data_IF_156897209333
#
_entry.id   IF_156897209333
#
_cell.length_a   1.000
_cell.length_b   1.000
_cell.length_c   1.000
_cell.angle_alpha   90.00
_cell.angle_beta   90.00
_cell.angle_gamma   90.00
#
_symmetry.space_group_name_H-M   'P 1'
#
loop_
_entity.id
_entity.type
_entity.pdbx_description
1 polymer ?
#
# COMPACT_ATOMS: atom_id res chain seq x y z
N UNK A 1 -3.46 26.60 -1.34
CA UNK A 1 -3.38 26.27 -0.60
C UNK A 1 -3.74 24.69 -1.08
N UNK A 2 -2.82 23.33 -1.48
CA UNK A 2 -3.41 21.99 -2.07
C UNK A 2 -3.00 21.60 -0.69
N UNK A 3 -4.01 20.67 -0.13
CA UNK A 3 -4.24 19.93 1.46
C UNK A 3 -3.60 18.55 0.68
N UNK A 4 -2.66 17.67 1.94
CA UNK A 4 -2.35 16.10 1.56
C UNK A 4 -3.63 15.46 0.96
N UNK A 5 -5.01 15.61 1.51
CA UNK A 5 -5.91 15.01 1.14
C UNK A 5 -6.34 15.34 0.02
N UNK A 6 -5.88 15.99 -1.20
CA UNK A 6 -6.31 16.20 -2.51
C UNK A 6 -5.80 14.73 -3.20
N UNK A 7 -5.25 14.18 -2.86
CA UNK A 7 -4.50 12.92 -3.53
C UNK A 7 -5.19 11.94 -3.37
N UNK A 8 -6.32 12.05 -2.44
CA UNK A 8 -7.30 10.79 -1.97
C UNK A 8 -8.56 11.18 -2.96
N UNK A 9 -8.24 9.40 -3.53
CA UNK A 9 -9.85 9.44 -3.94
C UNK A 9 -10.81 8.48 -3.08
N UNK A 10 -11.81 8.97 -3.98
CA UNK A 10 -13.56 8.16 -3.62
C UNK A 10 -13.85 8.30 -1.71
N UNK A 11 -12.56 8.95 -1.15
CA UNK A 11 -13.15 8.51 0.86
C UNK A 11 -13.26 10.09 0.88
N UNK A 12 -14.50 10.20 0.90
CA UNK A 12 -14.96 12.22 0.77
C UNK A 12 -14.94 12.32 2.51
N UNK A 13 -16.31 11.23 2.93
CA UNK A 13 -16.48 11.38 4.49
C UNK A 13 -15.76 10.89 4.93
N UNK A 14 -14.45 10.07 5.13
CA UNK A 14 -13.57 9.58 5.61
C UNK A 14 -12.15 10.91 5.85
N UNK A 15 -12.11 11.42 4.56
CA UNK A 15 -11.21 12.80 4.17
C UNK A 15 -11.68 13.86 5.10
N UNK A 16 -13.16 14.04 5.20
CA UNK A 16 -13.64 15.21 6.09
C UNK A 16 -13.79 14.81 7.38
N UNK A 17 -14.04 13.29 8.03
CA UNK A 17 -13.66 13.38 9.35
C UNK A 17 -12.18 13.61 9.94
N UNK A 18 -11.22 13.48 8.88
CA UNK A 18 -9.78 12.98 9.64
C UNK A 18 -9.17 14.70 9.10
N UNK A 19 -9.88 15.56 7.97
CA UNK A 19 -9.93 16.82 8.30
C UNK A 19 -9.97 17.64 9.41
N UNK A 20 -10.98 17.27 9.98
CA UNK A 20 -11.57 17.96 11.11
C UNK A 20 -10.83 17.43 12.41
N UNK A 21 -10.43 16.14 12.51
CA UNK A 21 -9.54 15.73 13.62
C UNK A 21 -8.34 16.80 13.93
N UNK A 22 -7.50 16.53 12.79
CA UNK A 22 -6.16 17.65 12.37
C UNK A 22 -6.15 18.71 13.64
N UNK A 23 -7.20 19.42 13.81
CA UNK A 23 -7.03 20.33 14.88
C UNK A 23 -6.63 20.07 16.34
N UNK A 24 -7.67 19.02 16.39
CA UNK A 24 -7.51 18.38 18.36
C UNK A 24 -7.82 16.42 17.38
N UNK A 25 -6.55 16.18 17.24
CA UNK A 25 -6.39 14.51 17.28
C UNK A 25 -6.75 14.11 18.55
N UNK A 26 -7.24 12.50 18.26
CA UNK A 26 -7.45 11.13 19.06
C UNK A 26 -5.64 11.10 19.15
N UNK A 27 -5.64 10.15 19.92
CA UNK A 27 -4.39 9.61 20.14
C UNK A 27 -4.26 8.56 19.32
N UNK A 28 -5.19 7.63 18.57
CA UNK A 28 -4.99 6.79 17.88
C UNK A 28 -6.27 6.43 16.81
N UNK A 29 -5.92 6.54 15.56
CA UNK A 29 -7.14 6.12 14.26
C UNK A 29 -6.52 4.55 13.76
N UNK A 30 -8.11 3.97 13.83
CA UNK A 30 -8.08 2.61 13.07
C UNK A 30 -8.99 2.97 11.75
N UNK A 31 -7.87 3.25 11.02
CA UNK A 31 -8.18 3.21 9.39
C UNK A 31 -8.73 1.50 8.59
N UNK A 32 -10.40 1.64 8.07
CA UNK A 32 -10.44 0.04 8.00
C UNK A 32 -10.77 -0.10 7.07
N UNK A 33 -10.33 -0.74 5.55
CA UNK A 33 -11.13 -1.12 4.35
C UNK A 33 -11.15 -2.27 3.33
N UNK A 34 -11.61 -2.65 2.62
CA UNK A 34 -11.10 -3.15 1.91
C UNK A 34 -9.21 -3.09 0.70
N UNK A 35 -8.76 -3.94 0.20
CA UNK A 35 -7.81 -3.79 -0.80
C UNK A 35 -7.84 -3.01 -1.56
N UNK A 36 -7.60 -1.98 -2.09
CA UNK A 36 -7.21 -0.82 -3.36
C UNK A 36 -8.06 0.01 -2.68
N UNK A 37 -8.68 0.26 -1.76
CA UNK A 37 -9.50 1.43 -1.46
C UNK A 37 -8.63 2.59 -0.48
N UNK A 38 -7.29 2.81 -0.68
CA UNK A 38 -6.28 3.72 -0.74
C UNK A 38 -6.42 4.46 0.78
N UNK A 39 -6.18 3.12 1.76
CA UNK A 39 -5.96 2.99 2.80
C UNK A 39 -4.76 3.63 3.33
N UNK A 40 -3.95 2.66 2.70
CA UNK A 40 -2.07 3.90 2.53
C UNK A 40 -2.27 5.23 2.41
N UNK A 41 -2.52 5.40 1.41
CA UNK A 41 -2.69 6.93 0.41
C UNK A 41 -3.31 7.91 1.50
N UNK A 42 -4.89 7.57 2.67
CA UNK A 42 -5.36 8.86 3.20
C UNK A 42 -4.24 8.69 4.33
N UNK A 43 -4.05 7.21 5.04
CA UNK A 43 -3.06 7.42 6.37
C UNK A 43 -1.98 8.05 6.06
N UNK A 44 -0.44 8.07 5.33
CA UNK A 44 0.43 8.78 5.09
C UNK A 44 -0.14 10.45 4.43
N UNK A 45 -1.40 10.75 3.78
CA UNK A 45 -2.03 12.08 3.80
C UNK A 45 -2.31 12.70 5.28
N UNK A 46 -3.35 11.94 6.14
CA UNK A 46 -3.27 12.31 7.66
C UNK A 46 -2.14 12.87 8.17
N UNK A 47 -1.25 11.35 8.15
CA UNK A 47 0.14 11.69 8.71
C UNK A 47 0.97 13.34 8.14
N UNK A 48 0.42 13.15 6.97
CA UNK A 48 1.24 14.85 6.51
C UNK A 48 0.65 15.68 7.16
N UNK A 49 -0.81 15.91 7.20
CA UNK A 49 -1.60 17.15 7.45
C UNK A 49 -1.19 17.58 8.97
N UNK A 50 -1.07 16.41 10.09
CA UNK A 50 -0.86 16.17 11.58
C UNK A 50 0.42 17.03 11.79
N UNK A 51 1.35 16.20 11.28
CA UNK A 51 2.82 17.40 10.91
C UNK A 51 2.88 18.80 10.75
N UNK A 52 2.26 18.52 9.30
CA UNK A 52 2.20 20.44 8.81
C UNK A 52 0.97 21.31 9.78
N UNK A 53 0.70 20.77 10.73
CA UNK A 53 -0.11 21.57 11.56
C UNK A 53 0.48 22.92 12.44
N UNK A 54 0.24 24.23 12.34
CA UNK A 54 0.58 24.92 13.35
C UNK A 54 2.20 25.24 13.11
N UNK A 55 2.85 24.28 11.50
CA UNK A 55 4.26 24.77 11.39
C UNK A 55 4.32 25.88 11.10
N UNK A 56 5.69 26.52 10.83
CA UNK A 56 5.75 27.78 9.95
C UNK A 56 6.24 27.43 8.45
N UNK A 57 6.39 26.12 8.08
CA UNK A 57 6.76 25.88 6.59
C UNK A 57 6.10 24.83 6.82
N UNK A 58 4.83 24.43 6.39
CA UNK A 58 3.32 23.44 6.73
C UNK A 58 3.54 22.60 5.50
N UNK A 59 4.21 23.25 4.02
CA UNK A 59 4.40 22.43 2.72
C UNK A 59 5.60 21.76 2.49
N UNK A 60 6.80 22.26 3.60
CA UNK A 60 7.95 21.32 3.61
C UNK A 60 7.23 19.97 4.13
N UNK A 61 6.80 20.19 5.54
CA UNK A 61 6.25 19.45 6.41
C UNK A 61 5.60 18.10 5.45
N UNK A 62 4.47 18.41 4.86
CA UNK A 62 3.85 17.66 3.92
C UNK A 62 4.29 16.80 3.21
N UNK A 63 5.22 17.80 2.30
CA UNK A 63 6.23 17.23 1.09
C UNK A 63 7.06 16.24 1.30
N UNK A 64 7.94 16.32 2.91
CA UNK A 64 8.46 15.19 3.00
C UNK A 64 7.92 14.20 4.52
N UNK A 65 6.78 14.16 4.72
CA UNK A 65 5.86 13.40 4.72
C UNK A 65 5.28 12.61 4.11
N UNK A 66 4.94 12.81 2.86
CA UNK A 66 4.11 12.00 1.94
C UNK A 66 4.96 11.40 1.12
N UNK A 67 6.29 11.70 0.87
CA UNK A 67 8.01 10.99 0.67
C UNK A 67 8.52 10.36 1.58
N UNK A 68 7.76 9.66 3.04
CA UNK A 68 8.29 8.96 3.90
C UNK A 68 9.17 9.13 4.10
N UNK A 69 9.85 10.33 4.85
CA UNK A 69 11.06 10.75 4.56
C UNK A 69 11.30 12.25 5.94
N UNK A 70 9.78 12.43 6.42
CA UNK A 70 9.81 12.95 7.69
C UNK A 70 10.50 12.37 9.09
N UNK A 71 11.45 13.25 9.70
CA UNK A 71 11.75 12.57 11.07
C UNK A 71 11.19 12.34 11.60
N UNK A 72 9.58 13.04 11.99
CA UNK A 72 9.06 12.39 13.20
C UNK A 72 7.74 11.86 12.58
N UNK A 73 8.04 11.30 11.47
CA UNK A 73 7.11 9.79 10.58
C UNK A 73 7.69 8.76 10.63
N UNK A 74 7.43 7.84 11.78
CA UNK A 74 7.92 5.99 11.73
C UNK A 74 7.04 5.65 11.12
N UNK A 75 7.09 5.01 10.06
CA UNK A 75 6.39 3.76 8.79
C UNK A 75 6.36 2.40 9.58
N UNK A 76 5.72 1.53 10.18
CA UNK A 76 6.04 0.08 10.97
C UNK A 76 5.36 -0.67 9.76
N UNK A 77 6.03 -1.12 9.06
CA UNK A 77 5.78 -2.31 7.99
C UNK A 77 6.33 -3.86 8.38
N UNK A 78 6.05 -4.46 8.19
CA UNK A 78 6.38 -6.07 8.39
C UNK A 78 7.45 -6.09 7.09
N UNK A 79 8.23 -7.07 7.55
CA UNK A 79 9.50 -7.47 6.49
C UNK A 79 8.93 -8.73 6.18
N UNK A 80 8.02 -9.77 6.13
CA UNK A 80 7.70 -10.75 6.13
C UNK A 80 6.73 -10.92 5.97
N UNK A 81 5.73 -12.29 6.32
CA UNK A 81 4.42 -12.59 6.54
C UNK A 81 3.72 -12.70 7.79
N UNK A 82 4.35 -12.27 8.57
CA UNK A 82 4.17 -11.58 9.78
C UNK A 82 5.48 -10.35 10.96
N UNK A 83 4.77 -9.99 11.28
CA UNK A 83 5.72 -8.32 12.17
C UNK A 83 6.64 -9.91 13.20
N UNK A 84 7.92 -9.09 12.71
CA UNK A 84 8.57 -9.82 13.76
C UNK A 84 9.13 -8.66 15.18
N UNK A 85 10.14 -9.20 15.77
CA UNK A 85 10.25 -9.02 17.14
C UNK A 85 10.50 -7.40 17.14
N UNK A 86 11.78 -7.77 15.78
CA UNK A 86 12.63 -6.16 15.36
C UNK A 86 11.48 -4.89 15.27
N UNK A 87 10.49 -5.11 14.31
CA UNK A 87 9.42 -3.88 14.23
C UNK A 87 8.80 -3.80 15.57
N UNK A 88 8.38 -4.87 16.10
CA UNK A 88 7.67 -4.64 17.58
C UNK A 88 8.78 -3.73 18.98
N UNK A 89 10.16 -3.79 18.29
CA UNK A 89 11.07 -2.98 19.40
C UNK A 89 11.46 -1.58 18.96
N UNK A 90 10.87 -1.16 17.62
CA UNK A 90 11.16 -0.27 17.16
C UNK A 90 10.18 0.09 17.46
N UNK A 91 9.04 -0.26 17.46
CA UNK A 91 7.37 0.56 17.74
C UNK A 91 7.81 1.01 19.11
N UNK A 92 7.88 0.11 20.12
CA UNK A 92 8.36 0.17 21.57
C UNK A 92 9.46 2.17 21.79
N UNK A 93 10.30 1.39 20.87
CA UNK A 93 11.31 2.57 21.25
C UNK A 93 11.10 3.98 20.66
N UNK A 94 9.87 3.94 19.10
CA UNK A 94 9.55 5.24 19.18
C UNK A 94 8.65 5.95 19.69
N UNK A 95 7.80 4.78 20.14
CA UNK A 95 6.44 5.33 21.10
C UNK A 95 7.18 5.92 22.14
N UNK A 96 8.19 6.40 22.83
CA UNK A 96 8.74 6.64 23.76
C UNK A 96 9.86 7.54 23.69
N UNK A 97 10.01 8.36 22.89
CA UNK A 97 10.85 9.28 21.33
C UNK A 97 9.53 10.65 22.16
N UNK A 98 10.94 11.57 22.28
CA UNK A 98 9.79 12.91 21.78
C UNK A 98 10.27 13.32 20.30
N UNK A 99 9.27 13.97 20.13
CA UNK A 99 9.49 14.38 18.70
C UNK A 99 10.75 15.02 17.93
N UNK A 100 11.59 15.27 17.14
CA UNK A 100 12.71 15.60 16.73
C UNK A 100 12.54 17.24 16.09
N UNK A 101 11.50 17.40 15.40
CA UNK A 101 11.42 18.80 14.34
C UNK A 101 9.96 18.87 14.94
N UNK A 102 9.35 18.71 15.81
CA UNK A 102 8.16 19.41 16.17
C UNK A 102 7.19 18.73 17.18
N UNK A 103 6.50 18.99 17.96
CA UNK A 103 5.29 19.10 18.59
C UNK A 103 4.90 17.31 18.64
N UNK A 104 4.66 17.34 17.24
CA UNK A 104 3.99 15.19 17.29
C UNK A 104 5.00 14.89 16.30
N UNK A 105 5.03 13.72 16.97
CA UNK A 105 5.08 12.02 16.33
C UNK A 105 4.30 11.51 15.88
N UNK A 106 4.09 11.11 14.02
CA UNK A 106 3.11 10.23 13.88
C UNK A 106 3.91 8.66 13.83
N UNK A 107 3.31 7.73 14.23
CA UNK A 107 3.08 6.18 13.74
C UNK A 107 1.99 5.54 13.24
N UNK A 108 2.67 5.31 12.18
CA UNK A 108 1.79 4.62 11.72
C UNK A 108 2.01 2.97 11.10
N UNK A 109 1.21 2.47 11.36
CA UNK A 109 1.70 0.65 11.44
C UNK A 109 0.37 0.41 10.53
N UNK A 110 1.16 -0.06 9.38
CA UNK A 110 0.53 -1.37 8.29
C UNK A 110 -0.13 -2.43 8.26
N UNK A 111 -1.38 -2.88 8.08
CA UNK A 111 -1.72 -3.98 7.79
C UNK A 111 -1.29 -4.62 9.43
N UNK A 112 -1.74 -4.30 10.22
CA UNK A 112 -2.29 -4.45 11.54
C UNK A 112 -2.70 -5.25 11.58
N UNK A 113 -3.88 -6.10 10.86
CA UNK A 113 -4.72 -7.32 10.84
C UNK A 113 -4.08 -8.97 11.05
N UNK A 114 -2.80 -8.61 10.25
CA UNK A 114 -1.74 -9.38 10.16
C UNK A 114 -0.43 -9.82 11.34
N UNK A 115 -0.74 -8.58 12.23
CA UNK A 115 0.19 -8.90 13.37
C UNK A 115 -0.25 -10.15 14.28
N UNK A 116 0.97 -10.59 14.65
CA UNK A 116 1.10 -11.36 15.59
C UNK A 116 0.62 -11.72 16.93
N UNK A 117 0.24 -12.43 17.91
CA UNK A 117 -0.41 -12.14 19.35
C UNK A 117 1.21 -11.03 20.11
N UNK A 118 2.25 -11.03 19.69
CA UNK A 118 3.65 -10.72 20.23
C UNK A 118 3.83 -9.19 19.96
N UNK A 119 2.97 -9.09 18.76
CA UNK A 119 3.40 -7.73 18.44
C UNK A 119 1.45 -6.58 18.60
N UNK A 120 0.64 -7.30 18.53
CA UNK A 120 -0.37 -6.84 19.52
C UNK A 120 -0.81 -6.88 21.21
N UNK A 121 0.42 -7.39 21.37
CA UNK A 121 0.36 -7.00 23.03
C UNK A 121 1.40 -5.93 23.02
N UNK A 122 2.51 -5.09 22.05
CA UNK A 122 3.18 -4.75 22.18
C UNK A 122 2.49 -3.17 21.92
N UNK A 123 2.16 -3.35 20.97
CA UNK A 123 1.08 -2.48 20.42
C UNK A 123 0.32 -1.71 21.35
N UNK A 124 -0.32 -2.75 22.01
CA UNK A 124 -1.50 -2.47 23.18
C UNK A 124 -0.87 -1.49 24.26
N UNK A 125 0.02 -1.81 24.59
CA UNK A 125 0.90 -1.01 25.70
C UNK A 125 1.39 0.75 25.62
N UNK A 126 1.38 0.37 24.33
CA UNK A 126 1.94 1.73 23.97
C UNK A 126 0.32 2.62 23.57
N UNK A 127 -0.57 2.21 23.10
CA UNK A 127 -1.90 2.73 23.14
C UNK A 127 -1.82 3.21 23.80
N UNK A 128 -1.94 2.23 25.11
CA UNK A 128 -2.65 2.49 26.10
C UNK A 128 -1.88 3.84 27.03
N UNK A 129 -1.07 3.93 27.50
CA UNK A 129 0.27 4.99 27.78
C UNK A 129 1.02 5.73 26.92
N UNK A 130 0.55 6.18 26.00
CA UNK A 130 0.88 6.99 24.69
C UNK A 130 1.33 8.30 25.16
N UNK A 131 3.08 8.71 24.90
CA UNK A 131 3.32 10.00 24.85
C UNK A 131 2.31 11.04 24.49
N UNK A 132 2.27 12.38 25.44
CA UNK A 132 1.42 13.32 25.02
C UNK A 132 1.50 13.85 23.21
N UNK A 133 2.91 14.05 22.93
CA UNK A 133 3.13 14.07 21.70
C UNK A 133 3.09 13.08 20.18
N UNK A 134 2.86 11.74 21.08
CA UNK A 134 2.66 10.95 19.72
C UNK A 134 0.84 10.16 19.44
N UNK A 135 1.19 10.19 18.25
CA UNK A 135 -0.10 9.81 17.28
C UNK A 135 -0.40 8.63 16.73
N UNK A 136 -1.18 7.36 16.73
CA UNK A 136 -1.12 6.50 16.11
C UNK A 136 -2.50 6.48 14.70
N UNK A 137 -1.53 5.85 13.72
CA UNK A 137 -2.31 5.59 12.52
C UNK A 137 -2.27 4.61 11.89
N UNK A 138 -3.48 3.27 12.65
CA UNK A 138 -3.13 1.77 12.03
C UNK A 138 -4.16 1.60 10.95
N UNK A 139 -3.94 0.56 9.55
CA UNK A 139 -4.28 0.19 8.75
C UNK A 139 -5.26 -1.32 8.97
N UNK A 140 -5.96 -1.55 8.49
CA UNK A 140 -6.29 -2.89 8.70
C UNK A 140 -7.48 -3.23 7.21
N UNK A 141 -7.81 -4.09 6.70
CA UNK A 141 -8.69 -4.41 5.47
C UNK A 141 -9.12 -5.44 6.27
N UNK A 142 -9.16 -6.00 7.50
CA UNK A 142 -10.28 -6.48 8.20
C UNK A 142 -10.53 -5.96 10.03
N UNK A 143 -11.34 -6.17 10.29
CA UNK A 143 -11.21 -6.12 11.66
C UNK A 143 -11.74 -7.84 12.27
N UNK A 144 -10.29 -8.35 12.73
CA UNK A 144 -10.28 -9.55 13.32
C UNK A 144 -10.57 -9.92 15.00
N UNK A 145 -10.95 -10.79 15.19
CA UNK A 145 -11.43 -10.60 16.83
C UNK A 145 -10.05 -10.52 17.96
N UNK A 146 -8.83 -10.91 17.51
CA UNK A 146 -7.42 -10.55 17.76
C UNK A 146 -7.40 -9.09 17.69
N UNK A 147 -7.78 -8.12 16.81
CA UNK A 147 -8.05 -6.67 16.52
C UNK A 147 -8.59 -5.91 17.71
N UNK A 148 -10.13 -6.57 18.06
CA UNK A 148 -10.92 -5.99 18.28
C UNK A 148 -10.54 -5.29 19.72
N UNK A 149 -9.20 -5.69 20.97
CA UNK A 149 -8.80 -4.63 22.07
C UNK A 149 -7.89 -3.65 21.13
N UNK A 150 -7.73 -3.75 20.40
CA UNK A 150 -6.90 -2.25 19.48
C UNK A 150 -7.66 -1.49 19.00
N UNK A 151 -8.87 -1.93 17.87
CA UNK A 151 -10.11 -1.37 17.67
C UNK A 151 -10.40 -0.43 18.78
N UNK A 152 -10.82 -0.96 20.28
CA UNK A 152 -11.47 -0.65 20.80
C UNK A 152 -10.57 0.60 21.30
N UNK A 153 -9.40 1.01 21.28
CA UNK A 153 -8.69 2.18 21.86
C UNK A 153 -8.44 3.24 20.29
N UNK A 154 -8.98 2.72 19.63
CA UNK A 154 -8.79 3.62 18.76
C UNK A 154 -10.09 4.56 18.11
N UNK A 155 -9.84 5.49 17.57
CA UNK A 155 -11.37 6.69 16.13
C UNK A 155 -11.00 5.41 15.53
N UNK A 156 -12.28 4.93 14.95
CA UNK A 156 -12.39 4.54 14.08
C UNK A 156 -12.68 4.78 12.74
N UNK A 157 -12.42 4.83 11.25
CA UNK A 157 -12.52 5.15 9.87
C UNK A 157 -12.58 4.54 9.13
N UNK A 158 -13.62 4.05 8.85
CA UNK A 158 -14.26 3.62 7.58
C UNK A 158 -14.04 3.95 5.95
N UNK A 159 -13.27 2.68 5.34
CA UNK A 159 -13.37 3.14 4.17
C UNK A 159 -14.06 2.04 3.16
N UNK A 160 -14.78 2.84 2.05
CA UNK A 160 -15.39 1.98 0.86
C UNK A 160 -14.75 1.95 0.00
N UNK A 161 -15.09 0.89 -0.82
CA UNK A 161 -14.28 0.38 -2.17
C UNK A 161 -14.75 1.77 -2.95
N UNK A 162 -13.54 2.07 -3.86
CA UNK A 162 -13.71 3.16 -4.20
C UNK A 162 -14.57 2.67 -5.87
N UNK A 163 -15.25 3.27 -6.08
CA UNK A 163 -16.74 3.73 -7.60
C UNK A 163 -15.77 3.59 -8.65
N UNK A 164 -16.11 3.31 -9.71
CA UNK A 164 -15.42 2.89 -10.84
C UNK A 164 -15.63 4.38 -11.67
N UNK A 165 -16.77 5.33 -11.36
CA UNK A 165 -16.44 7.04 -11.90
C UNK A 165 -15.38 7.54 -11.15
N UNK A 166 -15.17 7.09 -9.52
CA UNK A 166 -14.05 7.96 -9.16
C UNK A 166 -13.08 7.51 -9.40
N UNK A 167 -12.46 6.20 -10.30
CA UNK A 167 -11.19 5.89 -10.71
C UNK A 167 -11.10 6.60 -12.01
N UNK A 168 -12.22 6.80 -13.29
CA UNK A 168 -12.12 7.51 -14.41
C UNK A 168 -11.86 8.85 -14.19
N UNK A 169 -11.89 9.67 -13.11
CA UNK A 169 -12.16 10.83 -12.92
C UNK A 169 -10.62 11.10 -12.51
N UNK A 170 -9.93 10.34 -11.42
CA UNK A 170 -8.86 10.60 -10.95
C UNK A 170 -7.83 10.25 -11.91
N UNK A 171 -8.07 8.93 -12.85
CA UNK A 171 -6.83 8.83 -14.08
C UNK A 171 -7.13 10.04 -15.29
N UNK A 172 -8.05 10.52 -15.07
CA UNK A 172 -8.26 11.73 -16.12
C UNK A 172 -7.26 13.37 -15.35
N UNK A 173 -7.26 13.09 -14.27
CA UNK A 173 -6.25 14.04 -13.55
C UNK A 173 -4.59 13.80 -13.57
N UNK A 174 -4.63 12.40 -13.91
CA UNK A 174 -3.12 12.15 -14.70
C UNK A 174 -2.81 12.42 -16.06
N UNK A 175 -3.73 12.82 -16.57
CA UNK A 175 -3.87 13.42 -18.10
C UNK A 175 -3.87 11.73 -18.83
N UNK A 176 -5.30 10.80 -18.35
CA UNK A 176 -5.44 9.85 -19.18
C UNK A 176 -6.57 10.18 -19.87
N UNK A 177 -6.72 9.72 -21.08
CA UNK A 177 -7.50 10.12 -21.85
C UNK A 177 -9.05 9.34 -21.30
N UNK A 178 -10.19 9.59 -21.59
CA UNK A 178 -11.56 9.32 -21.17
C UNK A 178 -11.91 7.24 -21.52
N UNK A 179 -11.01 7.31 -22.80
CA UNK A 179 -11.88 5.98 -23.28
C UNK A 179 -10.82 4.89 -22.87
N UNK A 180 -9.20 4.90 -22.63
CA UNK A 180 -8.45 4.79 -22.00
C UNK A 180 -8.56 4.58 -20.08
N UNK A 181 -9.15 5.71 -19.27
CA UNK A 181 -9.46 5.88 -18.26
C UNK A 181 -10.44 4.84 -17.88
N UNK A 182 -11.60 4.48 -18.59
CA UNK A 182 -12.53 4.21 -18.19
C UNK A 182 -12.18 2.72 -18.54
N UNK A 183 -11.51 2.07 -19.35
CA UNK A 183 -10.85 0.99 -19.83
C UNK A 183 -10.39 0.20 -18.92
N UNK A 184 -9.33 0.96 -18.01
CA UNK A 184 -8.35 1.16 -16.87
C UNK A 184 -9.30 0.55 -15.57
N UNK A 185 -10.69 1.84 -15.74
CA UNK A 185 -11.40 1.81 -14.35
C UNK A 185 -11.88 -0.03 -13.65
N UNK A 186 -12.23 0.20 -15.08
CA UNK A 186 -13.32 -1.54 -14.95
C UNK A 186 -11.81 -2.83 -14.94
N UNK A 187 -11.23 -3.02 -15.26
CA UNK A 187 -10.01 -4.26 -15.34
C UNK A 187 -9.26 -3.75 -13.79
N UNK A 188 -9.25 -2.43 -12.74
CA UNK A 188 -8.35 -2.07 -11.71
C UNK A 188 -9.34 -2.65 -10.46
N UNK A 189 -10.49 -2.81 -11.10
CA UNK A 189 -11.37 -4.01 -9.75
C UNK A 189 -11.25 -3.13 -8.35
N UNK A 190 -11.80 -1.98 -8.55
CA UNK A 190 -12.04 -0.72 -7.52
C UNK A 190 -10.50 -0.47 -6.56
N UNK A 191 -9.45 -1.01 -7.37
CA UNK A 191 -8.22 -0.71 -6.78
C UNK A 191 -7.62 0.60 -7.50
N UNK A 192 -7.21 1.88 -6.73
CA UNK A 192 -6.65 2.57 -6.72
C UNK A 192 -5.32 2.51 -7.56
N UNK A 193 -4.38 1.49 -6.97
CA UNK A 193 -3.18 1.46 -6.59
C UNK A 193 -2.98 0.87 -8.43
N UNK A 194 -3.78 -0.37 -8.52
CA UNK A 194 -3.63 -1.26 -10.08
C UNK A 194 -3.94 0.36 -11.00
N UNK A 195 -5.37 0.99 -10.91
CA UNK A 195 -5.77 1.88 -11.54
C UNK A 195 -4.48 3.02 -11.90
N UNK A 196 -3.66 3.33 -11.17
CA UNK A 196 -2.67 4.16 -11.38
C UNK A 196 -1.30 3.57 -12.01
N UNK A 197 -1.29 1.87 -11.47
CA UNK A 197 -0.33 1.36 -12.52
C UNK A 197 -0.49 0.88 -13.77
N UNK A 198 -1.77 0.68 -14.22
CA UNK A 198 -2.05 -0.22 -15.69
C UNK A 198 -2.20 1.80 -16.43
N UNK A 199 -2.62 2.61 -15.98
CA UNK A 199 -2.53 4.17 -16.70
C UNK A 199 -0.62 4.26 -16.84
N UNK A 200 0.27 4.68 -15.77
CA UNK A 200 1.22 4.66 -15.65
C UNK A 200 2.68 3.99 -16.72
N UNK A 201 2.30 2.56 -16.38
CA UNK A 201 3.19 1.67 -17.50
C UNK A 201 2.66 1.42 -18.65
N UNK A 202 2.98 1.71 -19.73
CA UNK A 202 2.70 1.15 -21.15
C UNK A 202 2.64 -0.49 -21.14
N UNK A 203 3.56 -0.90 -20.27
CA UNK A 203 3.53 -2.63 -20.82
C UNK A 203 2.04 -2.89 -19.77
N UNK A 204 2.00 -2.46 -18.73
CA UNK A 204 0.91 -2.88 -17.70
C UNK A 204 -0.13 -3.65 -18.68
N UNK A 205 -0.86 -2.73 -19.27
CA UNK A 205 -1.72 -3.69 -20.12
C UNK A 205 -1.44 -4.81 -20.77
N UNK A 206 -0.52 -5.09 -21.59
CA UNK A 206 0.35 -6.31 -22.50
C UNK A 206 0.44 -7.17 -21.41
N UNK A 207 1.33 -6.93 -20.21
CA UNK A 207 1.30 -7.95 -18.83
C UNK A 207 -0.51 -8.47 -18.48
N UNK A 208 -1.33 -7.63 -18.45
CA UNK A 208 -2.82 -7.84 -18.28
C UNK A 208 -2.77 -8.90 -19.00
N UNK A 209 -3.24 -8.79 -20.49
CA UNK A 209 -3.38 -9.58 -21.50
C UNK A 209 -2.61 -11.09 -21.32
N UNK A 210 -1.62 -10.88 -21.23
CA UNK A 210 -0.56 -12.36 -20.58
C UNK A 210 -1.48 -13.36 -19.87
N UNK A 211 -1.53 -12.56 -18.75
CA UNK A 211 -2.49 -13.04 -17.66
C UNK A 211 -3.04 -13.78 -17.83
N UNK A 212 -4.31 -12.90 -18.56
CA UNK A 212 -5.95 -13.49 -18.88
C UNK A 212 -5.84 -14.11 -19.68
N UNK A 213 -4.39 -14.68 -20.98
CA UNK A 213 -4.78 -15.36 -21.86
C UNK A 213 -3.81 -16.77 -20.80
N UNK A 214 -3.38 -16.57 -19.53
CA UNK A 214 -2.46 -18.01 -18.93
C UNK A 214 -3.38 -19.45 -19.27
N UNK A 215 -4.78 -19.63 -18.82
CA UNK A 215 -5.46 -20.28 -18.91
C UNK A 215 -5.63 -21.03 -20.17
N UNK A 216 -5.72 -20.37 -21.71
CA UNK A 216 -6.02 -21.01 -22.79
C UNK A 216 -4.82 -21.54 -23.15
N UNK A 217 -3.08 -20.82 -22.69
CA UNK A 217 -1.81 -21.69 -22.92
C UNK A 217 -1.53 -22.51 -21.90
N UNK A 218 -2.51 -23.26 -20.84
CA UNK A 218 -2.04 -24.59 -20.71
C UNK A 218 -3.06 -25.71 -21.35
N UNK A 219 -2.36 -26.73 -22.03
CA UNK A 219 -3.04 -27.97 -22.39
C UNK A 219 -3.03 -29.10 -21.37
N UNK A 220 -2.72 -29.28 -19.63
CA UNK A 220 -2.62 -30.20 -18.67
C UNK A 220 -1.56 -30.51 -18.60
N UNK A 221 -0.61 -30.61 -19.31
CA UNK A 221 0.87 -31.18 -19.64
C UNK A 221 1.58 -30.16 -18.25
N UNK A 222 2.48 -31.17 -17.48
CA UNK A 222 3.68 -30.31 -16.58
C UNK A 222 4.65 -29.46 -16.90
N UNK A 223 4.93 -29.82 -18.83
CA UNK A 223 6.02 -28.59 -19.55
C UNK A 223 4.65 -27.05 -19.62
N UNK A 224 3.77 -27.30 -20.29
CA UNK A 224 2.98 -25.96 -19.93
C UNK A 224 3.22 -25.39 -18.90
N UNK A 225 2.56 -25.98 -17.70
CA UNK A 225 2.81 -25.19 -16.44
C UNK A 225 4.24 -24.70 -15.79
N UNK A 226 5.33 -25.59 -16.18
CA UNK A 226 6.51 -24.88 -16.01
C UNK A 226 7.29 -23.87 -16.94
N UNK A 227 6.79 -23.80 -18.37
CA UNK A 227 6.61 -22.24 -19.13
C UNK A 227 5.88 -21.71 -18.80
N UNK A 228 4.60 -21.52 -18.15
CA UNK A 228 3.62 -20.39 -18.06
C UNK A 228 4.56 -19.68 -16.69
N UNK A 229 5.34 -20.95 -15.91
CA UNK A 229 5.40 -20.21 -14.36
C UNK A 229 6.56 -19.27 -14.69
N UNK A 230 7.81 -19.69 -15.64
CA UNK A 230 9.12 -18.88 -16.14
C UNK A 230 8.78 -17.68 -16.56
N UNK A 231 7.49 -17.69 -17.75
CA UNK A 231 7.06 -16.83 -18.49
C UNK A 231 6.45 -15.61 -17.67
N UNK A 232 5.93 -15.78 -16.02
CA UNK A 232 4.81 -14.85 -15.17
C UNK A 232 5.98 -14.72 -14.49
N UNK A 233 7.28 -14.94 -14.00
CA UNK A 233 8.44 -14.46 -13.04
C UNK A 233 8.95 -13.77 -14.12
N UNK A 234 8.78 -13.87 -15.30
CA UNK A 234 9.91 -12.51 -15.70
C UNK A 234 9.14 -12.11 -15.95
N UNK A 235 8.17 -11.56 -16.30
CA UNK A 235 6.71 -10.42 -16.53
C UNK A 235 6.62 -9.76 -15.27
N UNK A 236 6.76 -10.63 -13.95
CA UNK A 236 7.29 -9.52 -12.61
C UNK A 236 8.58 -9.14 -12.32
N UNK A 237 9.43 -9.97 -12.66
CA UNK A 237 11.15 -9.11 -12.90
C UNK A 237 11.05 -7.88 -13.85
N UNK A 238 10.52 -7.98 -15.37
CA UNK A 238 10.65 -6.87 -16.17
C UNK A 238 9.74 -5.40 -15.49
N UNK A 239 8.55 -6.18 -14.87
CA UNK A 239 7.92 -4.50 -13.88
C UNK A 239 8.49 -4.18 -13.39
N UNK A 240 9.29 -4.45 -12.68
CA UNK A 240 10.43 -3.99 -11.87
C UNK A 240 11.73 -3.40 -12.31
N UNK A 241 11.81 -3.25 -13.44
CA UNK A 241 12.95 -2.72 -14.17
C UNK A 241 13.15 -1.55 -14.01
N UNK A 242 11.86 -0.32 -14.55
CA UNK A 242 11.30 1.12 -14.42
C UNK A 242 12.53 1.53 -12.87
N UNK A 243 11.68 0.67 -11.81
CA UNK A 243 11.74 1.32 -9.90
C UNK A 243 13.14 0.94 -9.85
N UNK A 244 13.76 -0.22 -10.41
CA UNK A 244 15.83 -0.72 -10.05
C UNK A 244 16.45 0.57 -10.55
N UNK A 245 16.02 0.85 -11.72
CA UNK A 245 17.05 1.94 -12.46
C UNK A 245 16.83 2.91 -11.75
N UNK A 246 15.95 3.78 -10.70
CA UNK A 246 15.36 4.65 -10.29
C UNK A 246 16.19 4.51 -8.93
N UNK A 247 16.08 3.25 -8.20
CA UNK A 247 16.71 2.84 -6.91
C UNK A 247 18.16 3.25 -7.04
N UNK A 248 18.80 2.74 -8.28
CA UNK A 248 20.29 3.57 -8.37
C UNK A 248 20.63 4.06 -8.78
N UNK A 249 20.06 5.05 -9.56
CA UNK A 249 19.89 6.44 -9.46
C UNK A 249 20.19 7.49 -7.96
N UNK A 250 18.73 6.64 -7.28
CA UNK A 250 18.56 7.45 -5.81
C UNK A 250 20.07 7.44 -4.77
N UNK A 251 20.71 5.96 -5.08
CA UNK A 251 21.78 5.43 -4.73
C UNK A 251 22.88 6.11 -5.03
N UNK A 252 23.64 6.31 -6.02
CA UNK A 252 24.28 7.34 -6.69
C UNK A 252 24.34 8.72 -6.27
N UNK A 253 23.11 9.17 -6.43
CA UNK A 253 23.32 10.84 -5.82
C UNK A 253 23.37 10.80 -4.54
N UNK A 254 23.20 9.44 -3.76
CA UNK A 254 23.14 9.89 -2.06
C UNK A 254 24.95 9.46 -2.02
N UNK A 255 25.60 8.89 -2.43
CA UNK A 255 27.05 8.24 -2.64
C UNK A 255 27.95 9.87 -3.18
N UNK A 256 27.27 10.80 -3.80
CA UNK A 256 28.18 11.56 -4.46
C UNK A 256 27.92 12.85 -3.62
N UNK A 257 26.97 12.96 -2.50
CA UNK A 257 26.10 14.05 -1.90
C UNK A 257 27.38 13.35 -0.62
N UNK A 258 27.74 12.22 -0.15
CA UNK A 258 28.31 11.99 0.81
C UNK A 258 29.54 12.26 0.54
N UNK A 259 30.27 11.70 -0.82
CA UNK A 259 31.12 12.54 -1.10
C UNK A 259 31.46 13.53 -0.86
N UNK A 260 30.77 14.40 -1.24
CA UNK A 260 31.21 16.44 -1.22
C UNK A 260 30.95 16.60 0.33
N UNK A 261 30.56 15.96 1.09
CA UNK A 261 30.07 16.71 2.65
C UNK A 261 31.05 16.21 3.88
N UNK A 262 31.74 14.94 3.08
CA UNK A 262 32.93 13.66 3.90
C UNK A 262 32.13 12.97 5.05
N UNK A 263 30.90 12.97 4.68
CA UNK A 263 30.03 12.23 5.91
C UNK A 263 29.90 10.71 5.04
N UNK A 264 30.61 9.45 5.34
CA UNK A 264 29.93 7.91 4.69
C UNK A 264 29.22 7.56 5.14
N UNK A 265 28.09 6.95 3.98
CA UNK A 265 26.98 6.29 5.36
C UNK A 265 25.95 6.90 5.43
N UNK A 266 25.48 8.07 6.03
CA UNK A 266 24.40 9.12 6.27
C UNK A 266 23.29 8.92 5.32
N UNK A 267 22.42 7.36 6.30
CA UNK A 267 21.20 7.54 5.12
C UNK A 267 21.03 6.51 4.32
N UNK A 268 22.06 6.39 4.11
CA UNK A 268 22.33 4.76 2.78
C UNK A 268 21.46 3.73 3.33
N UNK A 269 21.53 2.84 4.97
CA UNK A 269 20.96 1.75 5.33
C UNK A 269 19.73 2.20 5.28
N UNK A 270 18.69 3.31 5.47
CA UNK A 270 17.44 3.71 5.39
C UNK A 270 16.97 3.66 3.98
N UNK A 271 17.44 4.14 3.28
CA UNK A 271 17.14 4.07 2.12
C UNK A 271 17.21 2.57 1.04
N UNK A 272 18.37 1.82 1.70
CA UNK A 272 18.26 0.49 1.18
C UNK A 272 16.76 -0.72 1.58
N UNK A 273 16.58 0.12 2.71
CA UNK A 273 15.39 -0.60 3.21
C UNK A 273 14.09 0.00 2.56
N UNK A 274 14.07 1.09 2.26
CA UNK A 274 12.94 1.65 1.57
C UNK A 274 12.96 1.16 0.22
N UNK A 275 14.13 0.90 -0.50
CA UNK A 275 14.19 0.22 -1.61
C UNK A 275 13.43 -1.17 -1.85
N UNK A 276 14.20 -1.91 -0.82
CA UNK A 276 13.61 -3.42 -0.87
C UNK A 276 11.96 -3.47 -0.75
N UNK A 277 11.24 -2.31 -0.09
CA UNK A 277 10.35 -2.75 0.67
C UNK A 277 9.28 -1.76 -0.71
N UNK A 278 9.29 -0.75 -1.42
CA UNK A 278 9.12 -0.62 -2.69
C UNK A 278 9.15 -1.61 -3.65
N UNK A 279 10.61 -2.61 -3.97
CA UNK A 279 10.70 -3.94 -4.47
C UNK A 279 9.81 -4.90 -4.39
N UNK A 280 9.52 -5.42 -3.20
CA UNK A 280 8.30 -6.16 -2.66
C UNK A 280 7.21 -5.66 -2.95
N UNK A 281 6.84 -4.88 -2.72
CA UNK A 281 5.15 -4.03 -3.25
C UNK A 281 4.96 -3.72 -5.05
N UNK A 282 6.19 -3.28 -5.33
CA UNK A 282 5.99 -3.79 -6.32
C UNK A 282 5.53 -5.47 -7.11
N UNK A 283 6.27 -5.93 -7.02
CA UNK A 283 6.10 -7.89 -7.19
C UNK A 283 4.97 -8.43 -6.59
N UNK A 284 4.48 -7.52 -5.49
CA UNK A 284 3.15 -7.97 -4.92
C UNK A 284 2.14 -7.71 -5.68
N UNK A 285 2.16 -6.78 -5.75
CA UNK A 285 0.76 -5.90 -6.78
C UNK A 285 1.02 -6.26 -8.28
N UNK A 286 2.12 -6.65 -8.92
CA UNK A 286 1.96 -7.17 -10.12
C UNK A 286 1.62 -8.54 -10.18
N UNK A 287 1.96 -9.22 -9.00
CA UNK A 287 1.27 -11.13 -9.03
C UNK A 287 -0.17 -10.75 -8.46
N UNK A 288 -0.53 -9.72 -7.22
CA UNK A 288 -2.37 -10.10 -7.31
C UNK A 288 -2.84 -9.47 -8.83
N UNK A 289 -2.37 -8.38 -9.28
CA UNK A 289 -2.95 -8.07 -11.00
C UNK A 289 -2.78 -9.52 -11.95
N UNK A 290 -2.12 -10.05 -11.92
CA UNK A 290 -1.95 -11.07 -12.51
C UNK A 290 -3.11 -12.33 -12.18
N UNK A 291 -3.19 -12.19 -10.83
CA UNK A 291 -4.33 -13.22 -10.52
C UNK A 291 -5.62 -13.05 -10.58
N UNK A 292 -5.74 -11.12 -10.51
CA UNK A 292 -7.27 -10.95 -10.57
C UNK A 292 -7.21 -10.68 -11.87
N UNK A 293 -6.13 -10.95 -13.31
CA UNK A 293 -6.87 -10.83 -14.81
C UNK A 293 -6.80 -12.55 -14.64
N UNK A 294 -6.82 -13.54 -14.44
CA UNK A 294 -6.59 -14.83 -14.28
C UNK A 294 -7.81 -15.01 -14.22
N UNK A 295 -8.88 -14.63 -12.60
CA UNK A 295 -10.19 -14.50 -12.13
C UNK A 295 -11.08 -14.39 -13.34
N UNK A 296 -11.00 -12.90 -13.73
CA UNK A 296 -11.62 -12.33 -14.46
C UNK A 296 -11.83 -13.15 -16.04
N UNK A 297 -10.82 -13.65 -16.41
CA UNK A 297 -10.79 -14.86 -17.35
C UNK A 297 -11.97 -15.53 -17.24
N UNK A 298 -11.48 -16.64 -16.16
CA UNK A 298 -12.34 -17.13 -15.59
C UNK A 298 -14.07 -17.06 -15.50
N UNK A 299 -14.35 -15.83 -15.06
CA UNK A 299 -15.45 -15.54 -14.63
C UNK A 299 -16.20 -15.21 -15.85
N UNK A 300 -15.57 -14.42 -17.01
CA UNK A 300 -16.07 -14.59 -18.81
C UNK A 300 -16.33 -15.70 -19.18
N UNK A 301 -15.76 -16.83 -18.63
CA UNK A 301 -15.54 -18.11 -19.06
C UNK A 301 -16.73 -18.58 -18.73
N UNK A 302 -17.16 -18.84 -17.52
CA UNK A 302 -18.23 -18.80 -16.89
C UNK A 302 -19.91 -18.86 -17.27
N UNK A 303 -19.59 -17.06 -17.49
CA UNK A 303 -20.71 -16.71 -17.72
C UNK A 303 -21.19 -16.70 -19.35
N UNK A 304 -20.06 -17.05 -20.46
CA UNK A 304 -20.44 -17.07 -21.68
C UNK A 304 -20.45 -18.79 -22.43
N UNK A 305 -19.82 -19.46 -20.95
CA UNK A 305 -20.41 -21.04 -21.25
C UNK A 305 -19.23 -21.72 -21.64
N UNK A 306 -18.19 -21.03 -21.78
CA UNK A 306 -16.92 -21.78 -22.27
C UNK A 306 -16.08 -22.62 -21.10
N UNK A 307 -16.27 -22.01 -19.64
CA UNK A 307 -15.91 -23.51 -18.82
C UNK A 307 -16.95 -23.44 -17.87
N UNK A 308 -17.08 -25.00 -17.38
CA UNK A 308 -18.02 -25.49 -16.40
C UNK A 308 -18.39 -24.55 -15.34
N UNK A 309 -18.93 -24.05 -14.86
CA UNK A 309 -19.49 -23.35 -13.48
C UNK A 309 -18.90 -23.85 -12.14
N UNK A 310 -18.81 -25.15 -12.11
CA UNK A 310 -18.48 -26.13 -11.08
C UNK A 310 -16.61 -26.39 -11.13
N UNK A 311 -16.12 -26.22 -12.31
CA UNK A 311 -14.88 -26.52 -12.43
C UNK A 311 -14.12 -25.10 -12.03
N UNK A 312 -14.95 -23.46 -12.73
CA UNK A 312 -14.40 -22.30 -12.52
C UNK A 312 -14.63 -21.57 -11.57
N UNK A 313 -15.42 -22.38 -10.72
CA UNK A 313 -15.43 -21.87 -8.92
C UNK A 313 -14.80 -22.89 -8.44
N UNK A 314 -14.19 -23.74 -8.56
CA UNK A 314 -12.81 -24.41 -7.77
C UNK A 314 -11.89 -23.23 -8.09
N UNK A 315 -11.67 -23.32 -8.93
CA UNK A 315 -10.53 -22.40 -9.47
C UNK A 315 -10.36 -21.04 -9.46
N UNK A 316 -11.46 -20.39 -9.06
CA UNK A 316 -11.84 -18.63 -8.37
C UNK A 316 -11.50 -18.86 -7.18
N UNK A 317 -12.22 -19.97 -6.20
CA UNK A 317 -11.34 -20.17 -4.77
C UNK A 317 -9.87 -20.66 -4.72
N UNK A 318 -9.06 -21.29 -5.36
CA UNK A 318 -8.05 -21.71 -5.22
C UNK A 318 -7.19 -20.18 -5.21
N UNK A 319 -7.45 -19.51 -6.43
CA UNK A 319 -6.90 -18.53 -6.72
C UNK A 319 -7.24 -17.11 -5.73
N UNK A 320 -8.15 -16.95 -5.32
CA UNK A 320 -8.63 -16.20 -3.96
C UNK A 320 -7.91 -16.59 -2.98
N UNK A 321 -7.73 -17.85 -2.51
CA UNK A 321 -6.64 -18.46 -1.32
C UNK A 321 -5.37 -18.13 -1.55
N UNK A 322 -4.95 -18.60 -2.59
CA UNK A 322 -3.56 -17.93 -3.42
C UNK A 322 -3.07 -16.20 -2.96
N UNK A 323 -4.10 -15.61 -3.39
CA UNK A 323 -4.26 -14.47 -3.30
C UNK A 323 -4.13 -13.71 -2.13
N UNK A 324 -4.79 -14.27 -1.25
CA UNK A 324 -4.64 -13.77 0.43
C UNK A 324 -3.32 -14.13 1.00
N UNK A 325 -2.77 -15.56 0.26
CA UNK A 325 -1.81 -15.91 0.92
C UNK A 325 -0.39 -14.77 1.02
N UNK A 326 -0.43 -14.20 -0.25
CA UNK A 326 0.26 -13.31 -1.11
C UNK A 326 0.05 -11.93 0.01
N UNK A 327 -0.98 -11.57 0.80
CA UNK A 327 -1.36 -10.48 1.27
C UNK A 327 -0.95 -10.52 2.53
N UNK A 328 -0.73 -12.56 2.98
CA UNK A 328 0.23 -12.56 4.47
C UNK A 328 1.30 -12.36 4.26
#
# INVERSE_FOLDING_TARGET
MTDAFSQVVGQSAAVSMLRNAVVNPAHAYLLNGPDGSGLRNLAVSFAAELLAHERENPEDHRRLALAEAHPDLLIVEREGLEYRAEEAESLRDAGYRSPFDGDRQIILIEDIHLANAVFVGMTLKVLEEPPPSTYFVLTANEITPALATIASRCTPVDLAAVDTEDLVEHLQTLGVDEDRSRAIANIADASIDRAVLLASDSAALERWEMWSQLRTDLDGTGAAVTLAVDRLLQLVDESAEPLRKRQEQELEALDELAERYGERGLGRSKLEIRHKRELRRLRTDELLMGMTAVGNAISEGITNGSIDASSGSRSLVSLNTAANDLRR
#
